data_IF_942061472012
#
_entry.id   IF_942061472012
#
_cell.length_a   1.000
_cell.length_b   1.000
_cell.length_c   1.000
_cell.angle_alpha   90.00
_cell.angle_beta   90.00
_cell.angle_gamma   90.00
#
_symmetry.space_group_name_H-M   'P 1'
#
loop_
_entity.id
_entity.type
_entity.pdbx_description
1 polymer ?
#
# COMPACT_ATOMS: atom_id res chain seq x y z
N UNK A 1 -47.59 20.91 46.94
CA UNK A 1 -48.01 20.07 47.24
C UNK A 1 -47.78 19.13 45.47
N UNK A 2 -47.12 17.88 45.47
CA UNK A 2 -47.20 17.03 44.57
C UNK A 2 -47.23 17.09 43.29
N UNK A 3 -46.02 17.15 42.62
CA UNK A 3 -46.16 15.61 41.35
C UNK A 3 -46.85 16.00 40.00
N UNK A 4 -45.91 15.91 38.68
CA UNK A 4 -45.44 14.74 37.46
C UNK A 4 -44.82 15.64 36.53
N UNK A 5 -43.70 15.65 36.24
CA UNK A 5 -42.96 14.18 35.71
C UNK A 5 -43.32 13.88 34.44
N UNK A 6 -42.19 14.77 33.59
CA UNK A 6 -42.27 13.69 32.59
C UNK A 6 -40.97 14.30 31.68
N UNK A 7 -40.09 13.22 31.38
CA UNK A 7 -39.00 13.15 30.40
C UNK A 7 -38.93 14.05 28.94
N UNK A 8 -37.72 14.66 29.03
CA UNK A 8 -37.50 14.61 27.29
C UNK A 8 -35.97 14.95 26.90
N UNK A 9 -35.65 13.76 27.02
CA UNK A 9 -33.91 13.34 26.94
C UNK A 9 -33.94 13.64 25.49
N UNK A 10 -32.83 14.46 25.30
CA UNK A 10 -32.24 14.21 23.93
C UNK A 10 -30.73 13.84 24.12
N UNK A 11 -30.82 11.97 24.14
CA UNK A 11 -29.69 11.72 23.99
C UNK A 11 -29.40 11.99 22.06
N UNK A 12 -28.25 12.73 22.06
CA UNK A 12 -27.61 12.72 20.84
C UNK A 12 -26.72 11.65 21.13
N UNK A 13 -26.84 9.98 20.46
CA UNK A 13 -26.29 9.80 19.74
C UNK A 13 -25.30 9.62 18.99
N UNK A 14 -24.45 9.80 19.30
CA UNK A 14 -22.65 10.44 18.38
C UNK A 14 -22.65 8.94 17.77
N UNK A 15 -23.10 8.81 16.27
CA UNK A 15 -22.70 7.44 15.66
C UNK A 15 -20.91 7.87 15.28
N UNK A 16 -20.55 7.67 15.88
CA UNK A 16 -19.39 7.04 15.98
C UNK A 16 -19.09 6.01 15.03
N UNK A 17 -18.99 5.70 13.73
CA UNK A 17 -19.04 5.25 12.36
C UNK A 17 -17.46 4.15 12.96
N UNK A 18 -17.37 3.36 13.20
CA UNK A 18 -16.07 2.89 13.65
C UNK A 18 -15.75 2.97 11.53
N UNK A 19 -14.96 3.70 11.40
CA UNK A 19 -14.23 3.63 9.81
C UNK A 19 -13.49 2.67 10.31
N UNK A 20 -13.95 1.40 9.28
CA UNK A 20 -13.17 0.15 8.66
C UNK A 20 -12.05 0.23 8.35
N UNK A 21 -10.96 1.07 9.34
CA UNK A 21 -9.43 0.60 8.55
C UNK A 21 -9.18 -1.04 8.37
N UNK A 22 -9.67 -0.84 7.15
CA UNK A 22 -9.12 -2.53 6.04
C UNK A 22 -7.61 -2.78 6.47
N UNK A 23 -7.08 -3.13 7.73
CA UNK A 23 -5.64 -3.39 7.84
C UNK A 23 -5.46 -4.17 6.62
N UNK A 24 -4.55 -3.06 5.60
CA UNK A 24 -3.56 -3.74 4.92
C UNK A 24 -2.74 -4.42 5.17
N UNK A 25 -2.44 -5.35 5.07
CA UNK A 25 -1.83 -6.82 6.23
C UNK A 25 -0.21 -6.31 6.35
N UNK A 26 0.17 -6.03 7.54
CA UNK A 26 1.78 -5.53 7.92
C UNK A 26 2.69 -5.75 6.62
N UNK A 27 3.61 -4.73 6.11
CA UNK A 27 4.29 -4.61 5.14
C UNK A 27 5.48 -5.77 5.63
N UNK A 28 5.66 -6.30 4.42
CA UNK A 28 6.93 -7.37 4.47
C UNK A 28 8.32 -7.12 4.04
N UNK A 29 9.28 -7.22 4.90
CA UNK A 29 10.22 -6.44 5.00
C UNK A 29 10.92 -7.24 3.24
N UNK A 30 11.45 -5.93 2.95
CA UNK A 30 12.35 -5.98 1.88
C UNK A 30 14.14 -5.43 2.03
N UNK A 31 14.90 -6.25 1.70
CA UNK A 31 16.59 -5.31 1.44
C UNK A 31 16.59 -4.95 0.47
N UNK A 32 17.57 -3.83 0.40
CA UNK A 32 18.28 -3.33 -1.07
C UNK A 32 19.10 -4.47 -1.62
N UNK A 33 19.07 -4.70 -3.02
CA UNK A 33 19.82 -6.04 -3.45
C UNK A 33 18.55 -6.88 -3.38
N UNK A 34 17.76 -7.09 -2.64
CA UNK A 34 16.73 -8.23 -2.51
C UNK A 34 15.75 -8.08 -3.33
N UNK A 35 15.06 -9.90 -3.74
CA UNK A 35 13.45 -9.90 -4.38
C UNK A 35 12.44 -10.09 -2.92
N UNK A 36 11.08 -10.45 -3.37
CA UNK A 36 9.88 -10.74 -2.86
C UNK A 36 8.86 -11.05 -3.60
N UNK A 37 8.56 -12.41 -3.31
CA UNK A 37 6.99 -12.79 -3.76
C UNK A 37 6.40 -12.06 -2.98
N UNK A 38 4.72 -11.84 -4.22
CA UNK A 38 3.70 -11.44 -3.83
C UNK A 38 2.77 -11.83 -4.77
N UNK A 39 1.58 -11.53 -4.07
CA UNK A 39 0.03 -11.72 -4.61
C UNK A 39 -0.52 -10.86 -4.65
N UNK A 40 -1.63 -10.45 -5.67
CA UNK A 40 -2.56 -9.31 -5.48
C UNK A 40 -3.88 -10.47 -5.99
N UNK A 41 -4.80 -10.32 -5.47
CA UNK A 41 -5.95 -11.08 -5.06
C UNK A 41 -7.51 -10.40 -4.50
N UNK A 42 -8.24 -10.70 -4.37
CA UNK A 42 -10.07 -10.01 -3.95
C UNK A 42 -9.78 -9.98 -2.44
N UNK A 43 -8.69 -10.74 -1.37
CA UNK A 43 -8.88 -10.68 -0.34
C UNK A 43 -7.36 -9.52 0.19
N UNK A 44 -6.82 -9.14 -0.87
CA UNK A 44 -5.18 -9.03 -0.91
C UNK A 44 -4.69 -7.72 -2.34
N UNK A 45 -5.83 -6.71 -2.27
CA UNK A 45 -6.13 -6.20 -3.72
C UNK A 45 -4.49 -5.16 -3.88
N UNK A 46 -3.59 -4.89 -2.83
CA UNK A 46 -2.54 -4.42 -2.79
C UNK A 46 -1.71 -5.08 -1.99
N UNK A 47 -0.64 -5.40 -2.16
CA UNK A 47 0.64 -6.00 -1.58
C UNK A 47 1.22 -5.21 -0.90
N UNK A 48 2.14 -4.79 0.04
CA UNK A 48 2.73 -4.23 0.69
C UNK A 48 4.34 -4.41 1.04
N UNK A 49 5.66 -3.69 1.12
CA UNK A 49 6.89 -4.23 1.22
C UNK A 49 7.49 -2.78 1.59
N UNK A 50 8.08 -3.36 2.82
CA UNK A 50 9.13 -2.44 3.41
C UNK A 50 10.68 -2.52 3.37
N UNK A 51 10.84 -1.41 3.15
CA UNK A 51 12.60 -0.83 3.27
C UNK A 51 12.90 -0.32 3.56
N UNK A 52 14.89 -0.21 4.32
CA UNK A 52 15.03 1.10 4.67
C UNK A 52 15.98 1.86 4.04
N UNK A 53 16.41 2.96 3.40
CA UNK A 53 17.46 3.35 3.13
C UNK A 53 18.14 4.51 3.59
N UNK A 54 19.62 5.22 2.89
CA UNK A 54 20.05 6.11 3.30
C UNK A 54 19.69 6.97 2.18
N UNK A 55 19.72 8.50 2.78
CA UNK A 55 19.26 9.64 1.99
C UNK A 55 20.28 10.13 0.82
N UNK A 56 19.98 10.34 -0.18
CA UNK A 56 20.19 10.14 -1.40
C UNK A 56 20.78 9.37 -2.33
N UNK A 57 20.52 7.81 -1.96
CA UNK A 57 20.76 6.58 -2.60
C UNK A 57 19.77 6.42 -3.73
N UNK A 58 19.91 6.31 -4.64
CA UNK A 58 19.19 6.12 -6.38
C UNK A 58 19.05 4.55 -6.15
N UNK A 59 17.70 4.06 -6.11
CA UNK A 59 17.52 2.33 -5.86
C UNK A 59 16.47 2.44 -7.27
N UNK A 60 16.77 1.35 -7.82
CA UNK A 60 15.70 0.48 -9.07
C UNK A 60 14.71 -0.32 -8.41
N UNK A 61 13.76 0.00 -8.63
CA UNK A 61 12.40 -0.70 -7.89
C UNK A 61 11.84 -2.00 -9.69
N UNK A 62 11.81 -2.79 -9.82
CA UNK A 62 11.23 -3.57 -10.37
C UNK A 62 9.89 -4.43 -10.17
N UNK A 63 8.66 -4.87 -10.71
CA UNK A 63 8.01 -5.41 -10.67
C UNK A 63 7.66 -6.06 -11.96
N UNK A 64 7.53 -7.60 -11.60
CA UNK A 64 7.92 -8.32 -12.83
C UNK A 64 6.43 -9.61 -12.22
N UNK A 65 5.62 -9.26 -13.29
CA UNK A 65 4.09 -10.71 -13.18
C UNK A 65 4.76 -12.12 -13.29
N UNK A 66 4.47 -12.78 -12.75
CA UNK A 66 4.01 -14.67 -12.80
C UNK A 66 3.35 -15.39 -13.06
N UNK A 67 2.19 -13.99 -13.31
CA UNK A 67 0.85 -14.23 -13.61
C UNK A 67 0.10 -13.64 -15.02
N UNK A 68 -0.22 -14.48 -16.05
CA UNK A 68 -0.59 -14.44 -17.22
C UNK A 68 -1.38 -12.67 -16.84
N UNK A 69 -2.29 -12.50 -15.99
CA UNK A 69 -3.58 -11.65 -16.32
C UNK A 69 -3.40 -10.75 -15.58
N UNK A 70 -1.95 -10.81 -14.85
CA UNK A 70 -1.27 -9.38 -14.14
C UNK A 70 -1.02 -8.59 -14.36
N UNK A 71 -1.19 -7.30 -14.75
CA UNK A 71 -0.52 -5.87 -14.85
C UNK A 71 -0.52 -5.26 -13.77
N UNK A 72 0.89 -5.17 -13.08
CA UNK A 72 1.20 -5.00 -12.35
C UNK A 72 1.38 -2.91 -12.45
N UNK A 73 1.10 -2.57 -11.17
CA UNK A 73 1.51 -0.83 -10.80
C UNK A 73 2.04 -1.06 -9.63
N UNK A 74 2.84 -0.43 -9.40
CA UNK A 74 3.53 0.59 -8.26
C UNK A 74 3.48 1.88 -7.81
N UNK A 75 3.73 2.15 -6.12
CA UNK A 75 3.55 3.39 -5.42
C UNK A 75 4.93 3.51 -4.81
N UNK A 76 5.93 3.96 -4.47
CA UNK A 76 6.79 4.19 -3.05
C UNK A 76 6.38 5.85 -2.09
N UNK A 77 6.22 5.01 -1.07
CA UNK A 77 5.42 6.20 -0.09
C UNK A 77 6.44 5.95 1.09
N UNK A 78 6.36 7.15 2.10
CA UNK A 78 7.16 6.65 3.51
C UNK A 78 6.04 6.24 4.07
N UNK A 79 6.36 6.18 5.98
CA UNK A 79 5.22 5.37 6.79
C UNK A 79 4.05 6.48 6.69
N UNK A 80 4.22 7.82 6.73
CA UNK A 80 2.93 8.72 7.10
C UNK A 80 2.34 8.84 5.77
N UNK A 81 2.85 8.27 4.25
CA UNK A 81 1.37 8.10 3.57
C UNK A 81 1.87 9.35 2.11
N UNK A 82 2.91 10.35 2.16
CA UNK A 82 4.14 10.85 1.44
C UNK A 82 3.87 9.95 -0.06
N UNK A 83 3.61 10.01 -1.17
CA UNK A 83 4.11 9.34 -2.32
C UNK A 83 5.08 9.69 -3.32
N UNK A 84 6.44 9.50 -3.01
CA UNK A 84 7.78 9.95 -3.82
C UNK A 84 8.10 9.41 -5.33
N UNK A 85 6.79 8.22 -6.07
CA UNK A 85 7.01 7.47 -7.39
C UNK A 85 5.28 6.75 -7.26
N UNK A 86 5.27 6.41 -8.27
CA UNK A 86 4.39 6.23 -8.82
C UNK A 86 4.38 6.17 -10.56
N UNK A 87 4.58 4.34 -10.30
CA UNK A 87 4.54 3.46 -11.98
C UNK A 87 3.30 3.13 -12.26
N UNK A 88 2.54 4.06 -13.42
CA UNK A 88 1.29 3.65 -13.75
C UNK A 88 1.58 2.22 -15.19
N UNK A 89 0.86 1.57 -15.50
CA UNK A 89 0.78 0.58 -16.45
C UNK A 89 -0.66 0.22 -17.15
N UNK A 90 -0.43 1.72 -17.90
CA UNK A 90 -2.04 1.98 -18.83
C UNK A 90 -1.71 0.93 -20.17
N UNK A 91 -0.49 0.43 -20.49
CA UNK A 91 0.12 -0.24 -21.66
C UNK A 91 -0.57 -2.20 -21.53
N UNK A 92 -0.57 -2.35 -20.04
CA UNK A 92 -0.74 -3.35 -19.26
C UNK A 92 0.30 -4.70 -19.50
N UNK A 93 1.55 -4.20 -19.06
CA UNK A 93 2.88 -4.69 -18.98
C UNK A 93 2.68 -6.17 -18.31
N UNK A 94 3.44 -6.93 -18.63
CA UNK A 94 3.67 -7.89 -17.47
C UNK A 94 5.13 -7.38 -16.37
N UNK A 95 5.71 -6.18 -16.75
CA UNK A 95 6.42 -6.26 -15.98
C UNK A 95 6.66 -4.28 -16.42
N UNK A 96 7.04 -3.90 -15.08
CA UNK A 96 7.13 -2.45 -14.95
C UNK A 96 8.48 -2.05 -13.50
N UNK A 97 9.15 -0.82 -14.28
CA UNK A 97 10.37 -0.63 -13.31
C UNK A 97 10.29 0.95 -13.01
N UNK A 98 10.56 1.58 -12.02
CA UNK A 98 10.83 2.75 -11.69
C UNK A 98 12.33 3.19 -11.22
N UNK A 99 12.42 4.33 -10.83
CA UNK A 99 13.57 4.75 -10.27
C UNK A 99 13.77 5.64 -9.00
N UNK A 100 14.07 5.06 -7.82
CA UNK A 100 13.87 6.03 -6.94
C UNK A 100 14.99 7.07 -6.15
N UNK A 101 15.26 8.18 -6.01
CA UNK A 101 16.11 8.66 -5.43
C UNK A 101 15.57 9.17 -3.93
N UNK A 102 15.80 8.67 -2.99
CA UNK A 102 15.94 8.61 -1.53
C UNK A 102 16.06 9.99 -0.79
N UNK A 103 14.75 10.56 -0.32
CA UNK A 103 15.24 12.20 -0.22
C UNK A 103 15.85 12.54 1.12
N UNK A 104 15.60 11.32 2.13
CA UNK A 104 15.59 10.98 3.54
C UNK A 104 16.17 9.75 3.60
N UNK A 105 16.75 9.61 5.04
CA UNK A 105 16.79 8.55 5.73
C UNK A 105 15.69 7.72 6.44
N UNK A 106 15.21 6.47 5.89
CA UNK A 106 14.29 6.12 6.50
C UNK A 106 13.49 5.35 6.41
N UNK A 107 12.55 4.63 6.87
CA UNK A 107 11.62 3.55 6.27
C UNK A 107 10.76 3.89 5.21
N UNK A 108 10.29 3.15 4.24
CA UNK A 108 10.02 3.64 2.82
C UNK A 108 8.81 1.97 2.87
N UNK A 109 7.68 2.08 2.01
CA UNK A 109 6.55 1.38 1.60
C UNK A 109 6.35 1.44 -0.33
N UNK A 110 6.69 -0.14 -0.72
CA UNK A 110 6.42 0.10 -1.98
C UNK A 110 5.28 -0.42 -2.05
N UNK A 111 3.96 -0.03 -2.39
CA UNK A 111 2.76 -1.11 -2.99
C UNK A 111 2.34 -1.24 -3.61
N UNK A 112 2.32 -2.09 -4.25
CA UNK A 112 1.99 -2.92 -6.02
C UNK A 112 0.66 -3.42 -5.92
N UNK A 113 0.35 -3.09 -6.88
CA UNK A 113 -1.36 -3.40 -7.17
C UNK A 113 -2.24 -3.50 -8.39
N UNK A 114 -3.06 -3.95 -8.86
CA UNK A 114 -3.08 -4.22 -10.09
C UNK A 114 -3.30 -2.97 -11.45
N UNK A 115 -3.16 -3.27 -12.15
CA UNK A 115 -3.59 -2.24 -13.73
C UNK A 115 -4.46 -2.72 -13.87
N UNK A 116 -5.24 -4.31 -14.04
CA UNK A 116 -5.86 -5.60 -14.74
C UNK A 116 -5.16 -6.83 -14.67
N UNK A 117 -6.39 -7.01 -13.88
CA UNK A 117 -6.23 -9.03 -13.39
C UNK A 117 -5.76 -8.99 -12.18
N UNK A 118 -5.36 -10.26 -11.54
CA UNK A 118 -4.91 -10.54 -10.12
C UNK A 118 -4.31 -12.10 -10.34
N UNK A 119 -2.74 -11.89 -9.41
CA UNK A 119 -2.03 -12.93 -9.41
C UNK A 119 -0.52 -13.18 -8.38
N UNK A 120 0.37 -13.62 -8.93
CA UNK A 120 1.29 -13.59 -8.41
C UNK A 120 2.80 -12.42 -9.05
N UNK A 121 3.37 -12.50 -8.59
CA UNK A 121 4.41 -11.58 -8.63
C UNK A 121 5.76 -11.59 -7.89
N UNK A 122 7.22 -11.07 -8.38
CA UNK A 122 8.11 -10.64 -7.47
C UNK A 122 8.36 -9.49 -7.82
N UNK A 123 8.98 -8.70 -6.52
CA UNK A 123 9.17 -7.51 -6.48
C UNK A 123 10.87 -7.67 -6.07
N UNK A 124 11.69 -6.93 -7.32
CA UNK A 124 12.66 -6.54 -6.32
C UNK A 124 13.15 -4.96 -6.52
N UNK A 125 14.51 -5.18 -5.55
CA UNK A 125 14.60 -3.39 -5.04
C UNK A 125 16.47 -3.59 -5.37
N UNK A 126 16.97 -3.00 -5.76
CA UNK A 126 18.24 -2.71 -6.54
C UNK A 126 19.02 -1.50 -5.66
#
# INVERSE_FOLDING_TARGET
MRKYGLFLGILVLLLLTPTLLLAQGTPIPITVGGNQLGEINATTPIAQFSFTANAGARLSIDVLSLSPELAPRFIVKDTVGAVYLSIDNATLLANVSGEFNVPAAGAYIIEVSSASGAGQFVVSLQ
#
